data_IF_163523999696
#
_entry.id   IF_163523999696
#
_cell.length_a   1.000
_cell.length_b   1.000
_cell.length_c   1.000
_cell.angle_alpha   90.00
_cell.angle_beta   90.00
_cell.angle_gamma   90.00
#
_symmetry.space_group_name_H-M   'P 1'
#
loop_
_entity.id
_entity.type
_entity.pdbx_description
1 polymer ?
#
# COMPACT_ATOMS: atom_id res chain seq x y z
N UNK A 1 24.34 25.53 -5.97
CA UNK A 1 25.27 24.48 -5.64
C UNK A 1 25.24 22.87 -6.34
N UNK A 2 26.20 22.61 -7.36
CA UNK A 2 26.13 21.32 -7.66
C UNK A 2 27.47 20.40 -6.66
N UNK A 3 26.91 19.00 -6.40
CA UNK A 3 27.87 18.38 -5.57
C UNK A 3 28.87 17.87 -6.35
N UNK A 4 30.47 17.71 -5.62
CA UNK A 4 31.58 17.25 -5.85
C UNK A 4 31.42 15.63 -5.62
N UNK A 5 32.29 15.33 -6.42
CA UNK A 5 32.63 13.73 -6.14
C UNK A 5 33.17 13.74 -4.92
N UNK A 6 32.42 12.11 -4.28
CA UNK A 6 32.06 11.96 -3.00
C UNK A 6 32.09 13.20 -1.54
N UNK A 7 31.18 14.17 -2.17
CA UNK A 7 30.12 14.73 -1.02
C UNK A 7 29.30 14.19 -0.42
N UNK A 8 29.31 14.19 1.42
CA UNK A 8 28.24 13.81 2.22
C UNK A 8 27.29 14.71 1.65
N UNK A 9 25.82 13.81 1.16
CA UNK A 9 24.64 14.58 1.07
C UNK A 9 23.88 13.85 2.40
N UNK A 10 22.81 14.35 2.78
CA UNK A 10 21.45 13.79 3.23
C UNK A 10 20.14 13.63 2.54
N UNK A 11 19.19 12.98 2.82
CA UNK A 11 18.08 12.58 1.89
C UNK A 11 17.35 14.27 1.38
N UNK A 12 16.86 14.15 0.47
CA UNK A 12 16.31 15.51 -0.27
C UNK A 12 17.32 16.42 -1.25
N UNK A 13 18.85 16.45 -0.17
CA UNK A 13 19.43 16.96 -1.49
C UNK A 13 19.63 17.26 -2.73
N UNK A 14 19.81 18.32 -3.43
CA UNK A 14 19.84 18.17 -4.87
C UNK A 14 21.36 18.16 -5.53
N UNK A 15 21.60 16.75 -5.77
CA UNK A 15 22.89 16.33 -6.26
C UNK A 15 23.25 16.94 -7.64
N UNK A 16 22.19 16.83 -8.77
CA UNK A 16 22.85 17.72 -9.98
C UNK A 16 21.11 18.11 -10.64
N UNK A 17 21.41 19.54 -11.49
CA UNK A 17 20.17 19.97 -11.77
C UNK A 17 20.30 19.73 -13.28
N UNK A 18 19.46 19.40 -14.16
CA UNK A 18 19.48 19.40 -15.63
C UNK A 18 18.72 19.80 -16.78
N UNK A 19 18.79 19.68 -18.06
CA UNK A 19 17.78 19.49 -18.87
C UNK A 19 17.88 18.44 -19.27
N UNK A 20 16.52 17.48 -20.25
CA UNK A 20 16.72 16.34 -19.94
C UNK A 20 17.85 15.41 -19.49
N UNK A 21 17.75 14.18 -20.01
CA UNK A 21 18.49 12.96 -19.09
C UNK A 21 20.03 12.90 -19.50
N UNK A 22 21.20 13.09 -19.25
CA UNK A 22 22.52 13.56 -19.51
C UNK A 22 22.90 12.11 -18.45
N UNK A 23 22.79 12.86 -17.39
CA UNK A 23 22.65 11.71 -16.17
C UNK A 23 21.47 11.60 -15.65
N UNK A 24 21.51 9.93 -15.49
CA UNK A 24 20.41 8.79 -15.12
C UNK A 24 20.81 8.83 -13.04
N UNK A 25 19.39 8.80 -12.53
CA UNK A 25 19.80 8.29 -10.76
C UNK A 25 19.90 6.88 -11.09
N UNK A 26 21.07 6.84 -10.24
CA UNK A 26 21.37 5.33 -9.84
C UNK A 26 21.16 4.83 -8.53
N UNK A 27 22.02 4.09 -7.64
CA UNK A 27 21.50 3.74 -6.36
C UNK A 27 21.49 4.84 -5.66
N UNK A 28 20.71 4.55 -4.37
CA UNK A 28 19.98 5.71 -3.94
C UNK A 28 19.46 6.94 -4.05
N UNK A 29 19.77 7.29 -5.18
CA UNK A 29 18.97 8.59 -6.46
C UNK A 29 17.62 8.68 -6.58
N UNK A 30 16.76 9.14 -6.75
CA UNK A 30 15.90 9.27 -7.43
C UNK A 30 15.92 10.97 -8.33
N UNK A 31 15.02 10.51 -9.33
CA UNK A 31 14.95 11.70 -10.15
C UNK A 31 13.83 12.57 -10.42
N UNK A 32 13.65 13.74 -10.37
CA UNK A 32 12.01 15.15 -9.98
C UNK A 32 11.52 14.66 -11.33
N UNK A 33 10.28 15.71 -11.46
CA UNK A 33 9.53 16.11 -12.37
C UNK A 33 10.51 16.66 -13.88
N UNK A 34 11.60 17.39 -13.12
CA UNK A 34 12.48 18.59 -14.01
C UNK A 34 14.09 17.73 -14.26
N UNK A 35 13.97 16.66 -14.03
CA UNK A 35 15.28 15.54 -13.86
C UNK A 35 16.08 15.75 -13.08
N UNK A 36 15.77 16.79 -12.60
CA UNK A 36 16.67 17.25 -11.22
C UNK A 36 16.68 15.50 -10.58
N UNK A 37 18.06 15.32 -10.38
CA UNK A 37 18.60 14.32 -9.16
C UNK A 37 19.10 15.03 -8.12
N UNK A 38 18.29 13.65 -6.81
CA UNK A 38 18.48 13.90 -5.63
C UNK A 38 18.60 12.90 -4.78
N UNK A 39 19.33 12.61 -3.41
CA UNK A 39 19.28 12.05 -3.03
C UNK A 39 18.46 11.20 -2.03
N UNK A 40 18.03 10.17 -2.32
CA UNK A 40 16.92 9.40 -1.43
C UNK A 40 17.38 8.87 0.03
N UNK A 41 19.06 8.89 -0.01
CA UNK A 41 19.50 8.41 1.35
C UNK A 41 20.56 9.11 1.53
N UNK A 42 20.69 8.97 3.19
CA UNK A 42 22.27 9.69 3.87
C UNK A 42 23.44 8.81 3.30
N UNK A 43 24.61 9.87 2.49
CA UNK A 43 25.72 9.11 2.31
C UNK A 43 26.68 9.79 0.92
N UNK A 44 27.50 8.91 0.33
CA UNK A 44 28.18 10.07 -0.28
C UNK A 44 28.12 9.37 -2.11
N UNK A 45 28.10 11.22 -2.41
CA UNK A 45 28.15 11.35 -4.04
C UNK A 45 29.06 10.38 -5.15
N UNK A 46 28.34 9.31 -5.73
CA UNK A 46 29.44 8.68 -6.68
C UNK A 46 29.08 8.76 -7.95
N UNK A 47 29.84 8.78 -9.33
CA UNK A 47 29.96 9.32 -10.92
C UNK A 47 30.13 7.82 -11.09
N UNK A 48 29.44 7.09 -12.30
CA UNK A 48 29.70 5.62 -12.58
C UNK A 48 28.51 5.65 -13.92
N UNK A 49 29.42 4.40 -14.54
CA UNK A 49 28.53 3.84 -15.40
C UNK A 49 28.68 2.21 -14.89
N UNK A 50 27.30 1.75 -15.14
CA UNK A 50 26.78 0.12 -15.61
C UNK A 50 26.64 -0.16 -17.03
N UNK A 51 27.83 -0.78 -17.53
CA UNK A 51 27.55 -1.62 -19.22
C UNK A 51 26.71 -2.71 -18.76
N UNK A 52 26.55 -3.18 -17.91
CA UNK A 52 25.70 -4.83 -17.47
C UNK A 52 24.06 -4.02 -17.74
N UNK A 53 23.74 -2.95 -17.01
CA UNK A 53 22.59 -2.76 -17.27
C UNK A 53 22.09 -2.19 -18.26
N UNK A 54 22.89 -0.75 -19.09
CA UNK A 54 23.03 -0.16 -20.02
C UNK A 54 24.05 0.16 -20.12
N UNK A 55 24.74 0.27 -21.94
CA UNK A 55 26.17 0.73 -21.98
C UNK A 55 26.56 1.75 -22.32
N UNK A 56 25.06 2.54 -23.00
CA UNK A 56 25.45 4.17 -23.11
C UNK A 56 24.98 5.04 -22.33
N UNK A 57 24.06 4.64 -21.16
CA UNK A 57 23.79 5.71 -19.86
C UNK A 57 25.17 5.84 -18.76
N UNK A 58 25.19 6.89 -18.30
CA UNK A 58 25.89 7.33 -17.47
C UNK A 58 24.78 7.47 -16.31
N UNK A 59 25.22 7.46 -15.10
CA UNK A 59 24.83 7.09 -13.45
C UNK A 59 25.34 8.26 -12.40
N UNK A 60 24.33 8.36 -11.45
CA UNK A 60 25.03 9.35 -10.30
C UNK A 60 24.20 8.89 -8.99
N UNK A 61 24.79 7.92 -8.42
CA UNK A 61 24.39 7.25 -7.13
C UNK A 61 24.94 7.72 -6.00
N UNK A 62 24.25 7.24 -4.63
CA UNK A 62 24.72 7.51 -3.42
C UNK A 62 25.64 6.41 -2.95
N UNK A 63 26.57 5.82 -2.72
CA UNK A 63 27.13 4.95 -1.35
C UNK A 63 27.18 5.10 -0.14
N UNK A 64 26.49 4.37 0.81
CA UNK A 64 26.27 4.63 2.50
C UNK A 64 27.66 5.02 3.06
N UNK A 65 29.24 4.38 2.19
CA UNK A 65 30.35 4.29 2.85
C UNK A 65 31.19 5.60 2.01
N UNK A 66 31.92 5.78 1.99
CA UNK A 66 33.09 6.72 1.28
C UNK A 66 34.00 5.69 0.50
N UNK A 67 33.97 4.52 0.74
CA UNK A 67 35.07 3.70 0.19
C UNK A 67 34.82 2.50 -0.55
N UNK A 68 33.43 2.62 -0.34
CA UNK A 68 32.45 1.95 -1.27
C UNK A 68 32.46 2.60 -2.72
N UNK A 69 32.97 1.77 -4.28
CA UNK A 69 32.32 2.26 -5.21
C UNK A 69 31.23 1.64 -6.10
N UNK A 70 30.73 2.44 -7.06
CA UNK A 70 29.48 1.71 -7.75
C UNK A 70 29.83 1.72 -9.22
N UNK A 71 29.34 0.88 -10.01
CA UNK A 71 28.19 -0.36 -9.60
C UNK A 71 28.19 -1.33 -8.93
N UNK A 72 27.42 -1.84 -7.88
CA UNK A 72 27.89 -2.96 -7.21
C UNK A 72 27.63 -4.34 -8.25
N UNK A 73 27.97 -5.42 -8.04
CA UNK A 73 27.91 -6.48 -8.13
C UNK A 73 26.73 -7.26 -8.39
N UNK A 74 26.23 -7.90 -9.45
CA UNK A 74 24.45 -8.10 -9.79
C UNK A 74 24.61 -9.18 -8.69
N UNK A 75 25.15 -10.37 -8.38
CA UNK A 75 25.18 -11.24 -7.00
C UNK A 75 25.14 -10.87 -5.93
N UNK A 76 26.04 -9.46 -5.65
CA UNK A 76 25.79 -9.00 -4.40
C UNK A 76 24.36 -8.72 -3.14
N UNK A 77 24.52 -8.99 -2.38
CA UNK A 77 23.33 -8.14 -1.49
C UNK A 77 23.28 -7.18 -1.34
N UNK A 78 22.50 -6.22 -1.87
CA UNK A 78 22.20 -5.10 -1.48
C UNK A 78 21.84 -4.53 -0.71
N UNK A 79 23.19 -3.71 -0.35
CA UNK A 79 23.35 -2.61 0.95
C UNK A 79 21.76 -2.14 1.12
N UNK A 80 21.35 -2.11 2.18
CA UNK A 80 20.05 -1.07 2.99
C UNK A 80 20.52 -0.70 3.96
N UNK A 81 19.82 0.73 4.79
CA UNK A 81 19.97 1.21 5.78
C UNK A 81 18.57 0.86 6.62
N UNK A 82 18.34 0.69 7.75
CA UNK A 82 17.40 0.48 8.49
C UNK A 82 16.31 1.68 8.77
N UNK A 83 17.33 3.07 8.84
CA UNK A 83 16.98 4.44 8.97
C UNK A 83 15.80 4.48 11.02
N UNK A 84 15.66 3.35 11.59
CA UNK A 84 15.01 3.70 12.89
C UNK A 84 15.72 3.42 14.09
N UNK A 85 15.75 3.89 15.04
CA UNK A 85 16.07 3.91 16.14
C UNK A 85 15.42 3.33 17.40
N UNK A 86 16.05 2.54 18.21
CA UNK A 86 15.07 1.17 19.02
C UNK A 86 15.00 2.41 20.36
N UNK A 87 13.66 2.54 20.63
CA UNK A 87 13.69 3.13 21.25
C UNK A 87 13.00 2.42 22.71
N UNK A 88 13.36 2.57 23.67
CA UNK A 88 12.40 1.78 24.44
C UNK A 88 10.64 2.30 25.19
N UNK A 89 9.79 1.86 24.57
CA UNK A 89 8.64 1.54 24.99
C UNK A 89 8.61 1.38 26.98
N UNK A 90 7.87 2.86 27.14
CA UNK A 90 7.72 2.93 28.45
C UNK A 90 6.33 1.82 29.09
N UNK A 91 5.90 1.07 29.61
CA UNK A 91 4.89 0.18 29.73
C UNK A 91 3.77 1.16 30.54
N UNK A 92 2.88 1.30 29.23
CA UNK A 92 1.90 2.22 29.25
C UNK A 92 1.46 2.48 31.27
N UNK A 93 1.70 3.72 31.78
CA UNK A 93 1.20 3.79 33.38
C UNK A 93 -0.70 4.03 32.96
N UNK A 94 -1.14 2.69 33.49
CA UNK A 94 -2.39 2.75 33.26
C UNK A 94 -3.52 3.99 34.01
N UNK A 95 -3.71 4.43 32.50
CA UNK A 95 -5.07 5.89 32.93
C UNK A 95 -5.76 5.65 34.31
N UNK A 96 -5.21 5.71 35.19
CA UNK A 96 -5.88 6.32 36.77
C UNK A 96 -6.88 7.30 36.12
N UNK A 97 -8.16 7.31 36.02
CA UNK A 97 -9.43 8.44 35.91
C UNK A 97 -9.26 8.99 37.16
N UNK A 98 -8.34 9.51 37.89
CA UNK A 98 -8.89 10.87 39.28
C UNK A 98 -10.20 11.05 38.78
N UNK A 99 -11.19 10.35 39.00
CA UNK A 99 -12.34 11.66 39.16
C UNK A 99 -12.02 11.89 40.48
N UNK A 100 -13.01 13.31 40.24
CA UNK A 100 -12.72 14.21 41.54
C UNK A 100 -12.86 13.15 43.14
N UNK A 101 -12.30 14.25 44.11
CA UNK A 101 -12.60 14.15 45.33
C UNK A 101 -13.71 14.18 45.78
N UNK A 102 -13.86 12.06 46.38
CA UNK A 102 -14.87 11.74 46.41
C UNK A 102 -15.11 10.17 46.95
N UNK A 103 -14.34 10.54 48.19
CA UNK A 103 -15.13 9.23 49.47
C UNK A 103 -15.11 7.82 48.36
N UNK A 104 -13.67 6.36 49.00
CA UNK A 104 -14.40 5.12 49.03
C UNK A 104 -15.07 4.95 50.06
N UNK A 105 -16.77 4.48 49.86
CA UNK A 105 -17.22 3.48 50.57
C UNK A 105 -17.91 2.40 50.42
N UNK A 106 -17.47 1.24 51.02
CA UNK A 106 -17.22 0.23 50.82
C UNK A 106 -18.85 -0.31 51.08
N UNK A 107 -19.59 -0.37 50.35
CA UNK A 107 -21.20 -0.96 50.06
C UNK A 107 -21.57 -1.54 48.82
N UNK A 108 -21.59 -2.72 49.06
CA UNK A 108 -22.20 -4.07 47.67
C UNK A 108 -23.09 -3.23 46.81
N UNK A 109 -23.28 -2.57 46.09
CA UNK A 109 -23.96 -1.95 44.77
C UNK A 109 -24.30 -3.54 43.70
N UNK A 110 -25.41 -4.42 44.45
CA UNK A 110 -26.02 -5.09 43.35
C UNK A 110 -26.89 -4.27 42.42
N UNK A 111 -26.23 -4.61 41.26
CA UNK A 111 -27.04 -3.41 40.51
C UNK A 111 -27.63 -4.33 39.32
N UNK A 112 -28.91 -4.20 40.23
CA UNK A 112 -30.16 -4.69 39.46
C UNK A 112 -30.09 -3.89 37.74
N UNK A 113 -29.97 -5.25 37.08
CA UNK A 113 -30.19 -4.76 35.20
C UNK A 113 -31.37 -4.20 35.03
N UNK A 114 -31.79 -3.25 35.21
CA UNK A 114 -33.37 -2.36 34.06
C UNK A 114 -32.69 -3.23 32.53
N UNK A 115 -33.73 -4.19 32.38
CA UNK A 115 -33.50 -4.62 30.85
C UNK A 115 -34.33 -3.37 29.90
N UNK A 116 -33.64 -2.09 29.41
CA UNK A 116 -33.71 -1.75 28.64
C UNK A 116 -34.54 -1.91 27.17
N UNK A 117 -35.59 -1.59 26.81
CA UNK A 117 -36.65 -2.35 25.82
C UNK A 117 -35.08 -2.96 23.98
N UNK A 118 -35.00 -4.12 23.88
CA UNK A 118 -34.72 -4.10 23.31
C UNK A 118 -35.31 -3.78 21.42
N UNK A 119 -34.49 -2.52 20.95
CA UNK A 119 -35.01 -2.21 19.82
C UNK A 119 -34.47 -3.45 19.02
N UNK A 120 -34.71 -3.68 18.31
CA UNK A 120 -34.06 -4.92 17.16
C UNK A 120 -32.66 -4.52 16.33
N UNK A 121 -31.87 -3.81 16.69
CA UNK A 121 -30.59 -3.41 16.34
C UNK A 121 -30.28 -5.29 15.59
N UNK A 122 -30.65 -5.34 14.37
CA UNK A 122 -29.80 -6.03 13.89
C UNK A 122 -28.26 -6.62 14.06
N UNK A 123 -28.05 -7.83 14.92
CA UNK A 123 -27.46 -8.77 15.18
C UNK A 123 -26.37 -8.87 14.32
N UNK A 124 -26.03 -7.88 13.16
CA UNK A 124 -24.45 -7.99 12.04
C UNK A 124 -23.46 -7.89 13.65
N UNK A 125 -22.66 -8.74 13.70
CA UNK A 125 -21.77 -8.57 15.27
C UNK A 125 -20.34 -7.97 13.91
N UNK A 126 -20.52 -7.17 12.99
CA UNK A 126 -19.96 -6.73 12.17
C UNK A 126 -18.73 -5.39 12.75
N UNK A 127 -17.69 -5.51 13.34
CA UNK A 127 -16.77 -4.42 13.56
C UNK A 127 -16.98 -3.68 12.34
N UNK A 128 -17.52 -2.35 12.27
CA UNK A 128 -16.82 -1.61 11.32
C UNK A 128 -16.38 -0.70 11.80
N UNK A 129 -14.73 -0.66 10.77
CA UNK A 129 -13.35 0.63 10.80
C UNK A 129 -13.88 1.77 9.80
N UNK A 130 -13.97 3.18 11.05
CA UNK A 130 -13.97 3.90 9.96
C UNK A 130 -12.74 4.42 9.14
N UNK A 131 -13.02 4.69 8.31
CA UNK A 131 -12.18 4.71 6.72
C UNK A 131 -12.14 6.30 6.29
N UNK A 132 -10.83 6.70 5.78
CA UNK A 132 -10.22 7.90 5.23
C UNK A 132 -11.04 8.65 4.52
N UNK A 133 -12.52 8.15 4.40
CA UNK A 133 -13.62 9.24 3.73
C UNK A 133 -14.64 9.50 4.99
N UNK A 134 -14.51 8.57 5.87
CA UNK A 134 -15.46 8.57 7.48
C UNK A 134 -16.63 8.08 6.57
N UNK A 135 -16.44 7.17 5.47
CA UNK A 135 -17.31 5.93 5.68
C UNK A 135 -17.05 4.79 6.68
N UNK A 136 -17.74 4.38 7.55
CA UNK A 136 -17.93 3.06 8.50
C UNK A 136 -17.85 1.90 7.47
N UNK A 137 -16.60 0.90 7.78
CA UNK A 137 -16.01 -0.61 6.95
C UNK A 137 -16.13 -1.20 7.41
N UNK A 138 -15.81 -3.18 7.09
CA UNK A 138 -15.41 -3.75 7.27
C UNK A 138 -14.22 -3.80 7.37
N UNK A 139 -13.35 -4.23 8.71
CA UNK A 139 -12.07 -4.24 8.67
C UNK A 139 -11.19 -5.19 7.02
N UNK A 140 -9.95 -4.70 6.50
CA UNK A 140 -9.71 -5.50 5.10
C UNK A 140 -9.43 -7.06 5.37
N UNK A 141 -9.07 -7.45 6.75
CA UNK A 141 -9.05 -8.66 6.89
C UNK A 141 -9.89 -9.78 7.42
N UNK A 142 -11.22 -9.03 7.58
CA UNK A 142 -12.70 -9.82 7.56
C UNK A 142 -13.16 -9.47 5.87
N UNK A 143 -12.69 -8.92 4.92
CA UNK A 143 -13.32 -8.48 3.67
C UNK A 143 -12.54 -9.79 3.19
N UNK A 144 -10.71 -10.39 3.03
CA UNK A 144 -10.14 -11.70 2.81
C UNK A 144 -11.02 -13.15 2.97
N UNK A 145 -11.57 -13.03 4.30
CA UNK A 145 -12.13 -13.96 4.51
C UNK A 145 -14.04 -14.25 4.35
N UNK A 146 -14.17 -13.18 3.23
CA UNK A 146 -15.72 -13.08 2.65
C UNK A 146 -15.66 -14.34 1.66
N UNK A 147 -14.80 -14.78 0.79
CA UNK A 147 -15.11 -16.47 0.79
C UNK A 147 -15.07 -17.29 1.26
N UNK A 148 -14.66 -17.45 2.65
CA UNK A 148 -14.61 -18.64 3.47
C UNK A 148 -16.03 -18.91 4.16
N UNK A 149 -16.67 -17.76 4.65
CA UNK A 149 -17.61 -16.93 5.54
C UNK A 149 -19.08 -17.06 4.62
N UNK A 150 -18.49 -17.28 2.84
CA UNK A 150 -20.05 -17.23 1.94
C UNK A 150 -19.60 -18.75 1.34
N UNK A 151 -18.75 -19.37 2.01
CA UNK A 151 -18.49 -21.27 1.48
C UNK A 151 -17.89 -21.69 0.40
N UNK A 152 -17.50 -20.35 -0.37
CA UNK A 152 -17.07 -20.66 -1.74
C UNK A 152 -15.93 -21.90 -1.99
N UNK A 153 -15.58 -22.99 -2.00
CA UNK A 153 -14.83 -23.86 -2.48
C UNK A 153 -14.11 -23.42 -3.94
N UNK A 154 -13.02 -22.71 -3.89
CA UNK A 154 -12.39 -23.20 -5.01
C UNK A 154 -12.10 -24.30 -5.91
N UNK A 155 -12.27 -24.94 -6.84
CA UNK A 155 -12.10 -25.91 -7.24
C UNK A 155 -10.61 -26.27 -7.50
N UNK A 156 -9.41 -27.50 -6.69
CA UNK A 156 -8.04 -26.91 -7.15
C UNK A 156 -7.40 -27.07 -8.44
N UNK A 157 -6.62 -26.72 -8.85
CA UNK A 157 -5.63 -26.51 -10.29
C UNK A 157 -5.23 -27.98 -10.67
N UNK A 158 -5.59 -28.44 -11.45
CA UNK A 158 -5.39 -29.54 -12.65
C UNK A 158 -4.03 -29.28 -13.48
N UNK A 159 -2.91 -29.63 -13.45
CA UNK A 159 -1.60 -28.96 -14.26
C UNK A 159 -1.76 -30.05 -15.61
N UNK A 160 -1.85 -29.43 -16.51
CA UNK A 160 -2.16 -30.25 -17.90
C UNK A 160 -3.26 -29.95 -18.26
N UNK A 161 -4.26 -29.64 -18.26
CA UNK A 161 -5.88 -29.12 -19.01
C UNK A 161 -5.23 -27.98 -19.80
N UNK A 162 -4.80 -27.86 -20.49
CA UNK A 162 -4.40 -26.47 -21.60
C UNK A 162 -5.86 -25.93 -22.30
N UNK A 163 -6.78 -26.61 -22.27
CA UNK A 163 -8.42 -26.27 -22.42
C UNK A 163 -9.42 -25.89 -21.59
N UNK A 164 -8.91 -26.16 -20.23
CA UNK A 164 -10.12 -25.74 -19.48
C UNK A 164 -9.65 -23.83 -19.34
N UNK A 165 -8.61 -23.20 -19.17
CA UNK A 165 -8.45 -21.72 -19.20
C UNK A 165 -9.53 -21.21 -20.44
N UNK A 166 -9.39 -21.83 -21.59
CA UNK A 166 -10.03 -21.51 -22.87
C UNK A 166 -11.41 -21.67 -22.55
N UNK A 167 -11.90 -23.12 -22.26
CA UNK A 167 -13.26 -23.26 -21.59
C UNK A 167 -14.52 -22.31 -20.61
N UNK A 168 -13.62 -22.02 -19.82
CA UNK A 168 -13.56 -20.70 -18.92
C UNK A 168 -13.60 -19.15 -19.85
N UNK A 169 -13.26 -19.26 -20.38
CA UNK A 169 -13.13 -17.63 -20.77
C UNK A 169 -14.21 -17.91 -22.13
N UNK A 170 -14.52 -18.82 -23.14
CA UNK A 170 -15.67 -18.89 -23.75
C UNK A 170 -16.86 -19.09 -22.88
N UNK A 171 -17.09 -19.66 -21.54
CA UNK A 171 -18.17 -19.58 -21.33
C UNK A 171 -18.86 -18.11 -21.02
N UNK A 172 -17.68 -17.11 -20.17
CA UNK A 172 -17.62 -16.14 -20.08
C UNK A 172 -18.03 -14.97 -20.89
N UNK A 173 -17.74 -15.11 -21.93
CA UNK A 173 -17.92 -14.77 -23.49
C UNK A 173 -19.21 -14.91 -23.57
N UNK A 174 -19.75 -15.88 -23.63
CA UNK A 174 -21.45 -16.67 -23.85
C UNK A 174 -22.02 -15.49 -22.99
N UNK A 175 -22.02 -15.63 -21.19
CA UNK A 175 -22.73 -15.39 -20.11
C UNK A 175 -22.41 -13.75 -20.50
N UNK A 176 -21.32 -13.32 -21.02
CA UNK A 176 -21.66 -11.45 -21.26
C UNK A 176 -21.95 -11.16 -22.44
N UNK A 177 -22.74 -12.00 -23.52
CA UNK A 177 -23.06 -11.57 -24.73
C UNK A 177 -24.73 -12.08 -24.56
N UNK A 178 -24.88 -13.20 -23.65
CA UNK A 178 -26.58 -13.34 -22.99
C UNK A 178 -27.28 -12.06 -22.07
N UNK A 179 -26.02 -11.56 -21.62
CA UNK A 179 -26.42 -10.81 -20.99
C UNK A 179 -26.50 -9.28 -21.53
N UNK A 180 -25.74 -8.99 -22.32
CA UNK A 180 -25.83 -7.77 -23.32
C UNK A 180 -27.23 -8.05 -24.05
N UNK A 181 -27.35 -8.76 -24.73
CA UNK A 181 -28.44 -9.03 -25.65
C UNK A 181 -30.26 -9.03 -24.68
N UNK A 182 -30.21 -9.06 -23.35
CA UNK A 182 -30.80 -9.05 -22.21
C UNK A 182 -31.38 -7.45 -22.37
N UNK A 183 -30.07 -6.85 -21.81
CA UNK A 183 -30.13 -5.07 -21.72
C UNK A 183 -30.70 -4.53 -23.04
N UNK A 184 -30.43 -5.13 -24.10
CA UNK A 184 -30.75 -4.36 -25.32
C UNK A 184 -32.16 -4.65 -25.62
N UNK A 185 -33.02 -5.40 -24.99
CA UNK A 185 -34.48 -5.84 -24.77
C UNK A 185 -35.26 -4.72 -23.84
N UNK A 186 -34.35 -4.23 -22.78
CA UNK A 186 -35.01 -3.25 -22.55
C UNK A 186 -35.25 -2.11 -22.70
N UNK A 187 -34.10 -1.58 -23.86
CA UNK A 187 -33.72 0.01 -24.25
C UNK A 187 -35.01 0.60 -25.19
N UNK A 188 -36.16 -0.22 -25.65
CA UNK A 188 -36.98 -0.07 -26.55
C UNK A 188 -37.99 0.47 -26.92
N UNK A 189 -38.05 1.51 -25.40
CA UNK A 189 -39.20 1.99 -25.05
C UNK A 189 -39.29 3.63 -25.36
N UNK A 190 -38.81 3.97 -26.37
CA UNK A 190 -38.30 5.13 -26.89
C UNK A 190 -40.04 6.28 -26.74
N UNK A 191 -40.15 7.03 -26.21
CA UNK A 191 -41.10 8.27 -26.45
C UNK A 191 -40.99 8.86 -27.81
N UNK A 192 -41.93 8.45 -27.90
CA UNK A 192 -41.95 9.44 -29.23
C UNK A 192 -42.71 10.95 -29.16
N UNK A 193 -41.86 12.27 -29.61
CA UNK A 193 -42.40 13.10 -29.21
C UNK A 193 -43.43 13.58 -30.33
N UNK A 194 -44.92 13.85 -29.77
CA UNK A 194 -45.50 14.72 -30.43
C UNK A 194 -44.66 15.65 -30.92
N UNK A 195 -45.55 15.72 -32.51
CA UNK A 195 -45.10 17.35 -32.98
C UNK A 195 -46.35 18.76 -32.71
#
# INVERSE_FOLDING_TARGET
MTYSIEEYVIPGNIIFRQRGTGWFAGENCAMGRDHTIYATEAGFVKYYRDPLKHPNRQYIGVAFKRTESLPYPPNAARRRRLNMLAVQTSPDTSITTIIGEGRILEGDMTVKETKVNAMPRHKSGQELVMGKTYAFREANWQIGRAAENAGIKVRPFIPGDRFRAWQKSAARKAANAEKRGLRGKRGGGGKSKRK
#
